data_IF_992352495436
#
_entry.id   IF_992352495436
#
_cell.length_a   1.000
_cell.length_b   1.000
_cell.length_c   1.000
_cell.angle_alpha   90.00
_cell.angle_beta   90.00
_cell.angle_gamma   90.00
#
_symmetry.space_group_name_H-M   'P 1'
#
loop_
_entity.id
_entity.type
_entity.pdbx_description
1 polymer ?
#
# COMPACT_ATOMS: atom_id res chain seq x y z
N UNK A 1 -11.43 -18.42 -20.02
CA UNK A 1 -12.02 -18.53 -19.08
C UNK A 1 -11.30 -18.57 -17.18
N UNK A 2 -10.45 -19.62 -17.36
CA UNK A 2 -9.69 -19.60 -16.20
C UNK A 2 -8.60 -18.61 -15.86
N UNK A 3 -7.68 -18.64 -16.97
CA UNK A 3 -6.73 -17.31 -16.72
C UNK A 3 -7.75 -16.24 -16.65
N UNK A 4 -8.56 -15.47 -17.02
CA UNK A 4 -9.52 -14.51 -16.98
C UNK A 4 -10.00 -14.11 -15.32
N UNK A 5 -10.56 -15.39 -14.64
CA UNK A 5 -10.82 -15.64 -13.66
C UNK A 5 -10.00 -15.32 -12.47
N UNK A 6 -8.83 -16.18 -12.69
CA UNK A 6 -7.74 -15.74 -12.45
C UNK A 6 -7.18 -14.20 -12.13
N UNK A 7 -6.65 -13.43 -13.29
CA UNK A 7 -6.80 -11.74 -13.26
C UNK A 7 -7.59 -11.43 -12.30
N UNK A 8 -8.93 -11.76 -12.61
CA UNK A 8 -10.09 -10.69 -11.65
C UNK A 8 -10.27 -11.08 -10.40
N UNK A 9 -9.46 -12.16 -9.78
CA UNK A 9 -8.86 -12.12 -8.45
C UNK A 9 -7.82 -11.76 -7.98
N UNK A 10 -6.91 -11.59 -8.88
CA UNK A 10 -5.86 -10.93 -8.73
C UNK A 10 -6.07 -9.58 -8.58
N UNK A 11 -6.90 -8.98 -9.35
CA UNK A 11 -7.25 -7.64 -9.07
C UNK A 11 -8.33 -7.18 -8.07
N UNK A 12 -9.15 -7.95 -7.53
CA UNK A 12 -9.87 -8.44 -6.35
C UNK A 12 -9.30 -7.98 -5.06
N UNK A 13 -8.24 -8.74 -4.91
CA UNK A 13 -7.65 -8.63 -3.71
C UNK A 13 -6.31 -7.55 -3.65
N UNK A 14 -6.18 -6.95 -4.73
CA UNK A 14 -5.64 -5.84 -4.85
C UNK A 14 -6.36 -4.37 -4.60
N UNK A 15 -7.10 -4.27 -5.32
CA UNK A 15 -8.17 -3.24 -4.80
C UNK A 15 -8.19 -3.45 -2.92
N UNK A 16 -8.72 -4.75 -2.89
CA UNK A 16 -9.11 -4.55 -1.42
C UNK A 16 -8.48 -4.47 -0.20
N UNK A 17 -6.95 -4.75 -1.12
CA UNK A 17 -6.19 -4.11 -0.20
C UNK A 17 -6.08 -2.23 -0.09
N UNK A 18 -6.24 -1.80 -1.19
CA UNK A 18 -6.20 -0.56 -0.97
C UNK A 18 -7.33 0.07 -0.49
N UNK A 19 -8.14 -0.22 -0.60
CA UNK A 19 -9.72 0.40 -0.20
C UNK A 19 -9.25 0.09 1.50
N UNK A 20 -8.89 -0.96 2.03
CA UNK A 20 -8.81 -0.97 3.24
C UNK A 20 -7.58 -0.05 3.74
N UNK A 21 -6.56 -0.08 2.83
CA UNK A 21 -5.25 1.49 3.80
C UNK A 21 -6.04 2.45 3.29
N UNK A 22 -6.79 2.97 2.55
CA UNK A 22 -7.62 4.49 2.57
C UNK A 22 -8.46 3.99 3.86
N UNK A 23 -8.95 3.37 3.72
CA UNK A 23 -9.90 3.26 5.33
C UNK A 23 -8.93 3.54 6.16
N UNK A 24 -7.74 2.91 6.17
CA UNK A 24 -7.16 2.83 7.83
C UNK A 24 -6.45 4.79 7.89
N UNK A 25 -6.28 5.14 6.10
CA UNK A 25 -5.42 6.40 6.31
C UNK A 25 -6.34 7.26 7.16
N UNK A 26 -8.21 7.14 6.41
CA UNK A 26 -9.10 8.02 6.40
C UNK A 26 -9.44 8.28 7.91
N UNK A 27 -9.56 7.24 8.57
CA UNK A 27 -9.85 6.45 9.70
C UNK A 27 -9.44 5.68 11.03
N UNK A 28 -8.31 6.58 11.10
CA UNK A 28 -7.42 5.77 12.50
C UNK A 28 -7.26 5.67 13.89
N UNK A 29 -8.58 5.70 13.95
CA UNK A 29 -9.16 5.37 15.15
C UNK A 29 -9.16 3.70 15.80
N UNK A 30 -9.15 2.76 14.67
CA UNK A 30 -9.68 1.46 14.82
C UNK A 30 -7.90 1.07 14.64
N UNK A 31 -6.91 1.37 14.91
CA UNK A 31 -5.42 0.80 14.67
C UNK A 31 -4.92 2.09 15.66
N UNK A 32 -5.01 3.34 15.91
CA UNK A 32 -4.04 4.36 16.65
C UNK A 32 -2.75 4.31 16.31
N UNK A 33 -1.74 4.36 17.36
CA UNK A 33 -0.74 4.36 16.45
C UNK A 33 -0.16 3.22 15.78
N UNK A 34 -0.79 2.15 15.97
CA UNK A 34 -0.40 1.47 14.90
C UNK A 34 -1.04 1.64 13.40
N UNK A 35 -1.39 2.83 12.72
CA UNK A 35 -2.41 3.01 11.54
C UNK A 35 -1.30 2.90 10.40
N UNK A 36 -0.26 3.42 10.67
CA UNK A 36 0.91 3.50 9.94
C UNK A 36 1.77 2.45 9.51
N UNK A 37 2.03 1.59 10.82
CA UNK A 37 2.61 -0.39 10.34
C UNK A 37 1.64 -0.94 10.13
N UNK A 38 0.16 -0.91 9.92
CA UNK A 38 -0.82 -1.33 9.43
C UNK A 38 -1.11 -0.95 7.77
N UNK A 39 -0.58 0.22 7.27
CA UNK A 39 -0.78 0.20 5.94
C UNK A 39 0.52 -0.24 5.13
N UNK A 40 1.84 0.24 6.14
CA UNK A 40 2.98 -0.70 5.44
C UNK A 40 3.02 -2.34 5.48
N UNK A 41 1.98 -2.38 6.39
CA UNK A 41 2.34 -4.11 6.27
C UNK A 41 0.59 -4.55 4.49
N UNK A 42 0.13 -3.79 4.49
CA UNK A 42 -0.83 -4.27 3.59
C UNK A 42 -0.06 -3.85 2.24
N UNK A 43 0.68 -2.50 1.78
CA UNK A 43 1.37 -2.37 1.22
C UNK A 43 2.69 -3.42 0.46
N UNK A 44 3.06 -3.98 1.76
CA UNK A 44 4.19 -4.70 1.85
C UNK A 44 3.49 -6.08 1.31
N UNK A 45 2.57 -6.53 1.68
CA UNK A 45 1.60 -7.96 1.18
C UNK A 45 1.58 -7.77 -0.14
N UNK A 46 1.15 -6.57 -0.34
CA UNK A 46 0.63 -6.40 -2.24
C UNK A 46 1.75 -6.52 -3.12
N UNK A 47 2.63 -6.03 -1.98
CA UNK A 47 4.50 -5.80 -3.16
C UNK A 47 4.91 -7.02 -3.79
N UNK A 48 4.81 -8.42 -2.55
CA UNK A 48 5.15 -9.70 -2.39
C UNK A 48 4.43 -10.05 -3.39
N UNK A 49 2.62 -10.06 -2.68
CA UNK A 49 1.85 -10.69 -4.21
C UNK A 49 2.50 -10.81 -5.55
N UNK A 50 1.81 -9.15 -5.69
CA UNK A 50 2.32 -8.61 -7.33
C UNK A 50 3.80 -8.78 -8.11
N UNK A 51 5.00 -9.32 -7.21
CA UNK A 51 6.15 -10.14 -7.09
C UNK A 51 5.89 -11.47 -7.26
N UNK A 52 5.56 -12.00 -6.91
CA UNK A 52 4.99 -13.49 -6.64
C UNK A 52 3.79 -13.51 -8.17
N UNK A 53 3.19 -12.89 -8.33
CA UNK A 53 2.26 -13.21 -10.37
C UNK A 53 3.20 -12.61 -10.73
N UNK A 54 3.93 -12.07 -11.40
CA UNK A 54 4.99 -10.91 -11.93
C UNK A 54 5.74 -12.31 -12.35
N UNK A 55 6.47 -13.01 -11.30
CA UNK A 55 7.71 -14.22 -11.45
C UNK A 55 6.78 -15.28 -12.20
N UNK A 56 5.62 -15.27 -12.18
CA UNK A 56 4.91 -16.80 -12.54
C UNK A 56 4.80 -16.72 -14.10
N UNK A 57 5.00 -15.61 -14.72
CA UNK A 57 5.57 -14.91 -16.31
C UNK A 57 4.19 -15.26 -16.85
N UNK A 58 2.86 -15.61 -16.38
CA UNK A 58 1.46 -15.06 -17.21
C UNK A 58 0.63 -14.35 -17.25
N UNK A 59 1.40 -12.99 -16.52
CA UNK A 59 0.14 -12.17 -15.94
C UNK A 59 1.19 -10.81 -17.04
N UNK A 60 1.72 -10.97 -17.64
CA UNK A 60 2.35 -10.05 -18.50
C UNK A 60 2.80 -8.24 -17.66
N UNK A 61 2.88 -7.32 -18.34
CA UNK A 61 3.58 -5.78 -17.55
C UNK A 61 2.13 -5.53 -16.94
N UNK A 62 0.71 -6.00 -16.53
CA UNK A 62 -0.28 -5.17 -16.17
C UNK A 62 -0.19 -5.07 -14.60
N UNK A 63 0.35 -6.13 -14.20
CA UNK A 63 0.15 -6.38 -12.10
C UNK A 63 1.30 -5.40 -11.65
N UNK A 64 2.29 -4.86 -12.53
CA UNK A 64 3.07 -4.87 -12.15
C UNK A 64 2.79 -2.74 -12.57
N UNK A 65 1.78 -2.51 -13.38
CA UNK A 65 1.75 -1.12 -13.27
C UNK A 65 0.43 -1.01 -12.28
N UNK A 66 -0.08 -1.42 -11.57
CA UNK A 66 -1.32 -1.64 -10.44
C UNK A 66 -0.37 -1.92 -9.38
N UNK A 67 0.84 -2.09 -8.95
CA UNK A 67 1.76 -2.42 -8.11
C UNK A 67 2.35 -0.84 -8.10
N UNK A 68 2.82 -0.14 -8.81
CA UNK A 68 3.54 0.99 -9.08
C UNK A 68 1.85 2.28 -8.82
N UNK A 69 1.07 2.14 -9.01
CA UNK A 69 0.00 2.73 -8.60
C UNK A 69 -0.21 2.53 -7.02
N UNK A 70 -0.67 1.35 -6.71
CA UNK A 70 -0.87 1.50 -5.43
C UNK A 70 0.49 2.04 -4.24
N UNK A 71 1.77 1.41 -5.34
CA UNK A 71 2.92 1.84 -4.05
C UNK A 71 2.95 3.99 -4.27
N UNK A 72 2.66 4.38 -5.52
CA UNK A 72 2.93 5.45 -5.32
C UNK A 72 1.52 6.16 -4.17
N UNK A 73 -0.02 5.65 -4.20
CA UNK A 73 -0.67 6.03 -3.32
C UNK A 73 -0.41 5.85 -1.87
N UNK A 74 0.77 4.53 -1.48
CA UNK A 74 0.70 4.47 -0.22
C UNK A 74 2.20 4.61 0.45
N UNK A 75 3.00 4.70 -0.23
CA UNK A 75 4.26 5.22 -0.07
C UNK A 75 4.58 6.59 -0.24
N UNK A 76 4.02 7.08 -1.15
CA UNK A 76 4.27 8.45 -1.34
C UNK A 76 4.01 9.23 0.34
N UNK A 77 2.42 9.02 0.69
CA UNK A 77 2.14 10.39 1.73
C UNK A 77 2.97 9.83 2.99
N UNK A 78 3.61 8.13 3.15
CA UNK A 78 4.79 7.91 4.10
C UNK A 78 5.81 8.50 3.78
N UNK A 79 6.57 8.57 2.92
CA UNK A 79 7.91 9.23 2.19
C UNK A 79 7.63 10.66 2.79
N UNK A 80 6.68 11.06 2.20
CA UNK A 80 6.20 12.84 2.56
C UNK A 80 6.12 12.95 4.28
N UNK A 81 5.62 11.84 4.98
CA UNK A 81 5.00 12.29 6.33
C UNK A 81 6.34 12.01 7.33
N UNK A 82 7.36 11.23 6.36
CA UNK A 82 8.84 10.87 7.06
C UNK A 82 9.81 12.20 6.82
N UNK A 83 9.13 12.34 5.02
CA UNK A 83 10.52 13.92 5.29
C UNK A 83 10.09 15.03 5.92
N UNK A 84 8.78 14.73 6.29
CA UNK A 84 8.08 16.29 7.01
C UNK A 84 9.01 16.14 8.64
N UNK A 85 8.87 14.91 9.22
CA UNK A 85 9.68 14.36 10.46
C UNK A 85 10.82 15.15 10.28
N UNK A 86 11.59 14.42 9.68
CA UNK A 86 12.89 15.00 9.27
C UNK A 86 13.27 16.51 9.12
N UNK A 87 12.64 17.39 8.50
CA UNK A 87 12.44 19.02 7.59
C UNK A 87 12.13 19.51 9.04
N UNK A 88 11.16 19.32 9.77
CA UNK A 88 10.34 20.22 10.67
C UNK A 88 10.64 19.42 12.30
N UNK A 89 12.16 19.41 12.82
CA UNK A 89 12.40 18.92 13.88
C UNK A 89 11.83 19.84 14.98
N UNK A 90 10.95 19.60 15.86
CA UNK A 90 9.88 20.70 16.81
C UNK A 90 11.02 20.73 18.08
N UNK A 91 11.58 21.81 17.47
CA UNK A 91 12.08 22.48 17.93
C UNK A 91 11.07 23.51 18.98
N UNK A 92 9.93 22.75 19.79
CA UNK A 92 8.84 23.48 20.75
C UNK A 92 8.98 23.15 21.91
N UNK A 93 9.50 23.72 22.92
CA UNK A 93 9.85 24.01 24.12
C UNK A 93 9.18 22.92 24.93
N UNK A 94 9.42 21.79 25.55
CA UNK A 94 8.43 20.91 26.80
C UNK A 94 8.29 22.37 27.94
N UNK A 95 7.31 22.92 28.29
CA UNK A 95 6.83 23.56 29.29
C UNK A 95 7.53 22.76 30.33
#
# INVERSE_FOLDING_TARGET
MIDEAKYAAVYSILMLGLIVEILIAIDRTALGAFADAGILAIAALQAIFIFMVYMHGRYGPRPVAVFAVISLLTVLPLFIALLYSVVMPHHGSLP
#
